data_IF_559908571447
#
_entry.id   IF_559908571447
#
_cell.length_a   1.000
_cell.length_b   1.000
_cell.length_c   1.000
_cell.angle_alpha   90.00
_cell.angle_beta   90.00
_cell.angle_gamma   90.00
#
_symmetry.space_group_name_H-M   'P 1'
#
loop_
_entity.id
_entity.type
_entity.pdbx_description
1 polymer ?
#
# COMPACT_ATOMS: atom_id res chain seq x y z
N UNK A 1 -16.98 -2.53 -13.09
CA UNK A 1 -16.45 -2.82 -12.22
C UNK A 1 -15.44 -1.51 -11.66
N UNK A 2 -14.78 -1.26 -10.33
CA UNK A 2 -14.39 -0.53 -9.59
C UNK A 2 -13.09 -0.37 -10.56
N UNK A 3 -12.70 1.32 -10.90
CA UNK A 3 -11.76 1.73 -11.50
C UNK A 3 -10.39 1.03 -10.58
N UNK A 4 -9.23 0.39 -11.55
CA UNK A 4 -8.26 0.04 -10.51
C UNK A 4 -7.52 1.26 -10.02
N UNK A 5 -6.93 1.38 -9.26
CA UNK A 5 -6.15 2.59 -8.65
C UNK A 5 -4.51 2.48 -8.64
N UNK A 6 -3.79 3.45 -9.05
CA UNK A 6 -2.07 3.34 -9.12
C UNK A 6 -1.76 3.83 -8.15
N UNK A 7 -0.92 3.39 -7.19
CA UNK A 7 0.02 4.18 -5.81
C UNK A 7 1.21 4.01 -5.94
N UNK A 8 1.98 4.84 -6.70
CA UNK A 8 3.39 5.14 -7.01
C UNK A 8 3.80 5.22 -5.48
N UNK A 9 5.00 4.34 -5.06
CA UNK A 9 5.44 4.00 -3.57
C UNK A 9 7.19 5.17 -3.80
N UNK A 10 6.63 6.29 -2.91
CA UNK A 10 7.85 7.27 -2.55
C UNK A 10 9.19 6.82 -2.34
N UNK A 11 9.00 5.41 -1.33
CA UNK A 11 10.40 4.58 -1.18
C UNK A 11 11.53 4.62 -2.10
N UNK A 12 10.50 4.97 -3.56
CA UNK A 12 11.84 4.73 -5.04
C UNK A 12 12.00 6.24 -5.62
N UNK A 13 11.38 7.14 -4.67
CA UNK A 13 11.80 8.89 -5.14
C UNK A 13 12.42 9.11 -5.07
N UNK A 14 13.33 10.13 -5.71
CA UNK A 14 14.60 11.12 -5.70
C UNK A 14 14.10 11.88 -4.34
N UNK A 15 14.50 11.41 -2.96
CA UNK A 15 14.75 12.41 -2.07
C UNK A 15 14.67 14.04 -1.64
N UNK A 16 15.50 14.44 -2.82
CA UNK A 16 16.36 15.40 -2.74
C UNK A 16 15.45 16.73 -3.71
N UNK A 17 14.51 15.91 -4.40
CA UNK A 17 13.47 16.58 -5.21
C UNK A 17 12.19 16.24 -4.87
N UNK A 18 11.74 15.53 -3.74
CA UNK A 18 10.81 14.67 -3.69
C UNK A 18 9.17 15.94 -3.84
N UNK A 19 9.04 16.63 -3.61
CA UNK A 19 7.92 17.65 -4.24
C UNK A 19 8.08 17.67 -5.35
N UNK A 20 8.65 17.94 -6.33
CA UNK A 20 8.61 17.45 -7.81
C UNK A 20 8.14 16.17 -8.38
N UNK A 21 8.83 14.98 -7.85
CA UNK A 21 8.40 13.57 -7.69
C UNK A 21 7.34 13.42 -7.82
N UNK A 22 6.54 14.01 -6.41
CA UNK A 22 5.23 13.91 -6.14
C UNK A 22 4.32 14.23 -7.67
N UNK A 23 4.62 15.86 -7.71
CA UNK A 23 3.83 16.55 -8.55
C UNK A 23 3.98 15.66 -9.95
N UNK A 24 5.07 15.38 -10.06
CA UNK A 24 5.20 14.67 -11.54
C UNK A 24 4.31 13.18 -11.62
N UNK A 25 4.41 12.66 -10.99
CA UNK A 25 3.21 11.66 -10.64
C UNK A 25 2.11 11.65 -10.27
N UNK A 26 2.08 12.68 -9.79
CA UNK A 26 0.21 13.32 -9.90
C UNK A 26 -0.44 13.98 -11.34
N UNK A 27 0.52 14.38 -11.79
CA UNK A 27 0.15 14.78 -13.19
C UNK A 27 0.02 14.15 -13.80
N UNK A 28 0.96 13.06 -13.96
CA UNK A 28 0.80 11.73 -14.97
C UNK A 28 -0.57 10.47 -14.42
N UNK A 29 -1.62 10.75 -13.70
CA UNK A 29 -2.73 10.12 -13.23
C UNK A 29 -2.12 9.10 -12.22
N UNK A 30 -1.47 9.67 -11.30
CA UNK A 30 -1.28 8.61 -10.35
C UNK A 30 -2.47 8.74 -9.39
N UNK A 31 -3.27 7.35 -8.39
CA UNK A 31 -4.50 7.92 -7.94
C UNK A 31 -4.12 8.18 -6.38
N UNK A 32 -3.13 7.66 -5.65
CA UNK A 32 -2.66 7.64 -4.35
C UNK A 32 -1.60 8.35 -4.21
N UNK A 33 -0.48 8.30 -3.11
CA UNK A 33 0.46 7.98 -2.47
C UNK A 33 0.73 6.91 -1.84
N UNK A 34 1.84 6.36 -2.42
CA UNK A 34 1.55 5.15 -1.27
C UNK A 34 3.14 5.64 -0.35
N UNK A 35 2.99 5.35 1.22
CA UNK A 35 4.09 5.77 2.61
C UNK A 35 4.68 4.41 2.89
N UNK A 36 6.18 4.08 2.33
CA UNK A 36 6.61 3.13 3.62
C UNK A 36 7.67 3.36 4.63
N UNK A 37 6.97 3.37 5.56
CA UNK A 37 7.61 3.43 6.57
C UNK A 37 8.01 2.30 7.38
N UNK A 38 9.37 2.06 7.95
CA UNK A 38 10.21 1.35 8.57
C UNK A 38 11.12 2.15 9.54
N UNK A 39 11.30 0.97 10.46
CA UNK A 39 11.62 1.51 11.97
C UNK A 39 13.15 0.82 12.32
N UNK A 40 13.83 -0.22 11.58
CA UNK A 40 14.61 -0.40 11.55
C UNK A 40 14.76 -1.77 12.97
N UNK A 41 13.18 -2.19 13.38
CA UNK A 41 13.39 -3.29 14.20
C UNK A 41 12.62 -4.33 13.37
N UNK A 42 11.34 -3.95 13.12
CA UNK A 42 10.75 -4.56 12.31
C UNK A 42 11.06 -5.54 11.04
N UNK A 43 12.00 -4.38 10.66
CA UNK A 43 12.36 -4.73 9.26
C UNK A 43 13.73 -3.97 9.00
N UNK A 44 14.62 -4.90 8.30
CA UNK A 44 16.27 -4.29 8.88
C UNK A 44 16.66 -2.86 7.93
N UNK A 45 15.50 -1.75 7.85
CA UNK A 45 15.75 -0.57 7.43
C UNK A 45 15.08 0.33 8.16
N UNK A 46 15.48 1.80 8.01
CA UNK A 46 14.91 2.32 8.32
C UNK A 46 14.56 4.10 7.63
N UNK A 47 13.37 4.44 7.31
CA UNK A 47 13.06 4.78 6.07
C UNK A 47 12.45 6.77 6.44
N UNK A 48 11.01 6.68 6.77
CA UNK A 48 10.16 7.94 6.68
C UNK A 48 9.34 7.96 8.50
N UNK A 49 9.24 9.06 8.54
CA UNK A 49 8.37 9.15 9.88
C UNK A 49 7.26 10.31 9.61
N UNK A 50 6.87 10.44 10.70
CA UNK A 50 5.54 11.42 10.47
C UNK A 50 5.96 12.85 10.14
N UNK A 51 7.03 13.48 10.47
CA UNK A 51 7.58 14.49 9.66
C UNK A 51 7.92 14.98 7.84
N UNK A 52 7.69 13.42 7.22
CA UNK A 52 7.95 13.04 6.31
C UNK A 52 6.69 13.40 5.50
N UNK A 53 5.77 12.64 6.30
CA UNK A 53 4.29 12.51 5.50
C UNK A 53 3.61 13.97 5.94
N UNK A 54 3.78 14.66 6.85
CA UNK A 54 3.37 16.23 6.64
C UNK A 54 3.53 17.14 6.00
N UNK A 55 4.92 16.89 5.59
CA UNK A 55 5.11 17.78 4.04
C UNK A 55 4.95 17.01 3.10
N UNK A 56 4.70 15.56 3.10
CA UNK A 56 4.28 15.22 1.75
C UNK A 56 2.83 15.76 1.27
N UNK A 57 1.99 15.78 2.58
CA UNK A 57 0.25 16.58 2.87
C UNK A 57 0.46 18.06 2.25
N UNK A 58 1.40 18.33 2.81
CA UNK A 58 1.53 20.01 1.65
C UNK A 58 1.60 20.41 0.89
N UNK A 59 1.98 19.46 0.25
CA UNK A 59 2.39 19.70 -1.46
C UNK A 59 1.48 18.87 -2.37
N UNK A 60 0.48 17.49 -1.90
CA UNK A 60 -0.56 16.91 -2.68
C UNK A 60 -1.86 16.87 -2.18
N UNK A 61 -2.75 16.98 -2.88
CA UNK A 61 -4.32 16.15 -2.35
C UNK A 61 -4.61 14.72 -2.78
N UNK A 62 -4.00 14.14 -3.30
CA UNK A 62 -4.44 12.68 -3.37
C UNK A 62 -4.25 12.19 -2.09
N UNK A 63 -4.88 10.79 -1.84
CA UNK A 63 -4.82 10.18 -1.15
C UNK A 63 -3.72 9.79 -0.76
N UNK A 64 -3.01 9.79 0.72
CA UNK A 64 -1.62 8.67 1.33
C UNK A 64 -2.05 7.98 2.18
N UNK A 65 -1.64 6.60 1.74
CA UNK A 65 -1.67 5.57 1.74
C UNK A 65 -0.52 5.41 2.96
N UNK A 66 -0.25 4.87 4.19
CA UNK A 66 0.94 4.78 5.03
C UNK A 66 1.16 3.63 5.23
N UNK A 67 2.13 2.47 5.12
CA UNK A 67 2.28 1.16 5.45
C UNK A 67 2.91 1.41 6.30
N UNK A 68 2.78 0.64 7.66
CA UNK A 68 3.59 1.09 8.95
C UNK A 68 4.57 -0.42 9.13
N UNK A 69 6.13 -0.58 8.62
CA UNK A 69 6.20 -1.49 8.88
C UNK A 69 7.69 -1.53 9.82
N UNK A 70 6.67 -1.44 10.71
CA UNK A 70 7.27 -1.01 12.76
C UNK A 70 7.05 -1.50 13.94
N UNK A 71 7.79 -2.33 14.78
CA UNK A 71 7.32 -2.94 15.99
C UNK A 71 6.42 -2.24 17.18
N UNK A 72 5.87 -0.71 16.80
CA UNK A 72 4.78 -0.35 17.55
C UNK A 72 3.58 0.64 17.02
N UNK A 73 3.20 -0.03 16.11
CA UNK A 73 2.07 0.38 15.22
C UNK A 73 0.80 1.02 16.21
N UNK A 74 0.43 0.82 16.77
CA UNK A 74 -0.66 0.98 18.20
C UNK A 74 -0.22 2.55 19.04
N UNK A 75 1.40 2.85 18.85
CA UNK A 75 1.58 4.02 19.46
C UNK A 75 2.18 4.88 18.47
N UNK A 76 2.34 4.56 17.35
CA UNK A 76 2.93 5.33 16.41
C UNK A 76 1.80 5.69 15.11
N UNK A 77 1.43 5.25 14.76
CA UNK A 77 -0.17 4.76 13.91
C UNK A 77 -1.09 6.43 14.11
N UNK A 78 -1.34 6.52 15.34
CA UNK A 78 -1.97 8.27 15.76
C UNK A 78 -1.03 8.96 15.19
N UNK A 79 -0.22 9.22 15.04
CA UNK A 79 1.13 10.68 15.23
C UNK A 79 1.06 10.43 13.05
N UNK A 80 1.04 9.50 12.04
CA UNK A 80 0.36 9.37 10.65
C UNK A 80 -0.27 9.81 10.43
N UNK A 81 -1.89 9.50 11.26
CA UNK A 81 -3.13 9.89 10.81
C UNK A 81 -3.06 11.80 11.47
N UNK A 82 -2.71 11.99 12.54
CA UNK A 82 -2.66 13.64 12.62
C UNK A 82 -1.22 14.18 11.07
N UNK A 83 -0.39 13.74 11.19
CA UNK A 83 0.53 14.22 9.99
C UNK A 83 -0.21 13.92 8.14
N UNK A 84 -1.57 13.71 8.16
CA UNK A 84 -2.00 13.82 7.44
C UNK A 84 -2.35 12.06 6.55
N UNK A 85 -2.00 11.56 6.85
CA UNK A 85 -2.53 9.79 6.51
C UNK A 85 -4.00 9.40 6.38
N UNK A 86 -4.43 9.46 5.03
CA UNK A 86 -5.81 8.99 4.89
C UNK A 86 -5.90 7.41 5.13
N UNK A 87 -5.10 6.69 4.69
CA UNK A 87 -4.96 5.29 5.09
C UNK A 87 -3.72 4.74 5.67
N UNK A 88 -4.19 4.37 6.74
CA UNK A 88 -2.84 3.11 7.13
C UNK A 88 -2.71 1.97 7.48
N UNK A 89 -1.72 0.99 7.02
CA UNK A 89 -1.47 -0.38 7.18
C UNK A 89 -0.87 -0.57 7.75
N UNK A 90 -1.35 -1.56 8.66
CA UNK A 90 -0.54 -2.16 10.09
C UNK A 90 0.15 -3.67 9.76
N UNK A 91 0.83 -4.33 9.98
CA UNK A 91 1.17 -6.10 10.39
C UNK A 91 0.55 -6.39 11.48
N UNK A 92 -0.70 -7.26 11.93
CA UNK A 92 -0.65 -7.49 13.26
C UNK A 92 -0.88 -7.94 13.88
N UNK A 93 1.22 -8.54 13.53
CA UNK A 93 1.54 -9.61 14.44
C UNK A 93 2.38 -8.38 14.89
N UNK A 94 2.48 -7.86 14.70
CA UNK A 94 3.26 -6.17 15.81
C UNK A 94 2.16 -5.75 16.74
N UNK A 95 1.15 -6.18 16.59
CA UNK A 95 -0.37 -5.59 17.63
C UNK A 95 -0.31 -6.41 18.67
N UNK A 96 -0.01 -6.38 20.17
CA UNK A 96 -0.56 -6.65 21.20
C UNK A 96 -2.17 -7.18 20.68
N UNK A 97 -3.11 -6.20 20.41
CA UNK A 97 -4.06 -6.20 20.12
C UNK A 97 -4.90 -5.43 19.04
N UNK A 98 -4.58 -6.09 17.57
CA UNK A 98 -4.51 -5.42 16.04
C UNK A 98 -6.20 -4.82 15.79
N UNK A 99 -7.20 -5.29 16.65
CA UNK A 99 -8.39 -5.11 16.38
C UNK A 99 -9.19 -3.38 16.87
N UNK A 100 -8.23 -3.12 18.11
CA UNK A 100 -8.23 -2.09 18.96
C UNK A 100 -7.31 -0.78 18.52
N UNK A 101 -5.74 -1.34 17.74
CA UNK A 101 -5.53 -0.71 16.94
C UNK A 101 -5.91 0.08 15.75
N UNK A 102 -6.71 -1.02 14.44
CA UNK A 102 -7.53 -0.26 13.59
C UNK A 102 -8.47 0.79 14.08
N UNK A 103 -9.47 0.05 14.98
CA UNK A 103 -10.62 1.22 16.15
C UNK A 103 -9.97 2.71 15.85
N UNK A 104 -8.85 2.62 16.43
CA UNK A 104 -8.03 3.89 16.71
C UNK A 104 -8.38 4.33 15.99
N UNK A 105 -7.46 3.78 14.62
CA UNK A 105 -6.70 4.78 13.50
C UNK A 105 -8.52 5.30 12.84
N UNK A 106 -9.57 4.55 12.82
CA UNK A 106 -10.44 4.76 12.70
C UNK A 106 -11.05 6.03 13.44
N UNK A 107 -11.26 5.82 14.43
CA UNK A 107 -11.57 7.59 15.23
C UNK A 107 -10.89 8.27 14.99
N UNK A 108 -9.60 8.11 14.58
CA UNK A 108 -8.49 9.86 13.99
C UNK A 108 -9.36 10.23 12.91
N UNK A 109 -9.95 9.22 12.11
CA UNK A 109 -10.63 9.91 11.02
C UNK A 109 -9.94 9.39 9.46
N UNK A 110 -9.06 8.52 9.71
CA UNK A 110 -8.32 7.57 8.51
C UNK A 110 -8.88 6.27 8.49
N UNK A 111 -8.63 5.99 7.19
CA UNK A 111 -9.08 4.43 6.61
C UNK A 111 -8.00 3.41 7.06
N UNK A 112 -8.62 2.23 7.80
CA UNK A 112 -7.46 1.18 8.08
C UNK A 112 -7.24 0.07 7.56
N UNK A 113 -6.41 -0.36 7.41
CA UNK A 113 -5.85 -1.79 6.75
C UNK A 113 -4.50 -2.69 7.46
N UNK A 114 -4.84 -3.66 7.05
CA UNK A 114 -3.94 -5.09 7.41
C UNK A 114 -3.39 -5.45 6.62
N UNK A 115 -1.96 -5.35 6.82
CA UNK A 115 -0.79 -5.69 5.83
C UNK A 115 -0.75 -7.46 6.19
N UNK A 116 -0.26 -8.21 4.98
CA UNK A 116 0.10 -9.83 4.88
C UNK A 116 1.16 -10.25 4.16
N UNK A 117 2.32 -10.16 4.90
CA UNK A 117 3.70 -10.94 4.16
C UNK A 117 3.21 -11.94 3.19
N UNK A 118 3.82 -12.50 2.11
CA UNK A 118 4.09 -13.66 1.50
C UNK A 118 3.62 -14.96 1.94
N UNK A 119 4.18 -15.37 3.02
CA UNK A 119 4.22 -16.67 4.24
C UNK A 119 3.26 -17.12 5.29
N UNK A 120 2.64 -15.36 5.75
CA UNK A 120 1.37 -15.45 6.34
C UNK A 120 0.13 -16.24 5.68
N UNK A 121 -0.40 -16.82 6.67
CA UNK A 121 -1.90 -17.34 5.63
C UNK A 121 -2.80 -16.59 6.34
N UNK A 122 -3.73 -16.81 5.34
CA UNK A 122 -4.89 -15.81 5.66
C UNK A 122 -5.95 -15.91 7.01
N UNK A 123 -5.92 -17.09 7.49
CA UNK A 123 -6.54 -17.47 9.28
C UNK A 123 -5.84 -16.57 10.00
N UNK A 124 -5.02 -16.11 10.24
CA UNK A 124 -4.08 -15.48 10.79
C UNK A 124 -4.34 -14.01 10.71
N UNK A 125 -5.38 -13.25 9.67
CA UNK A 125 -5.85 -12.18 9.68
C UNK A 125 -7.16 -12.06 9.36
N UNK A 126 -7.59 -12.79 9.58
CA UNK A 126 -9.35 -13.03 9.55
C UNK A 126 -10.26 -12.72 10.27
N UNK A 127 -9.34 -12.29 11.60
CA UNK A 127 -10.10 -12.06 12.79
C UNK A 127 -10.14 -10.44 12.77
N UNK A 128 -9.40 -9.75 11.60
CA UNK A 128 -9.77 -8.27 11.29
C UNK A 128 -10.47 -7.63 9.98
N UNK A 129 -11.11 -8.75 9.88
CA UNK A 129 -11.62 -8.03 8.37
C UNK A 129 -12.64 -7.53 8.97
N UNK A 130 -13.52 -7.57 9.72
CA UNK A 130 -14.80 -6.97 10.16
C UNK A 130 -14.25 -5.30 9.89
N UNK A 131 -12.97 -4.96 10.49
CA UNK A 131 -12.51 -3.91 11.19
C UNK A 131 -11.81 -3.35 10.23
N UNK A 132 -11.37 -3.57 9.15
CA UNK A 132 -10.20 -2.71 7.77
C UNK A 132 -11.40 -2.27 7.18
N UNK A 133 -10.68 -1.46 5.88
CA UNK A 133 -11.45 -0.94 4.72
C UNK A 133 -10.78 -1.49 3.72
N UNK A 134 -9.45 -2.22 3.71
CA UNK A 134 -8.03 -2.58 2.73
C UNK A 134 -7.50 -3.89 3.35
N UNK A 135 -7.26 -4.46 2.78
CA UNK A 135 -5.96 -5.71 3.01
C UNK A 135 -5.18 -5.18 2.22
N UNK A 136 -4.05 -5.11 2.63
CA UNK A 136 -2.51 -4.98 1.86
C UNK A 136 -1.75 -6.46 1.36
N UNK A 137 -1.93 -6.92 0.68
CA UNK A 137 -1.33 -8.17 0.21
C UNK A 137 0.44 -7.44 -0.25
N UNK A 138 1.14 -8.53 0.41
CA UNK A 138 2.51 -8.29 -0.25
C UNK A 138 3.02 -9.27 -0.53
N UNK A 139 3.83 -8.68 -2.25
CA UNK A 139 4.42 -9.31 -3.02
C UNK A 139 5.46 -9.43 -3.30
N UNK A 140 6.58 -9.14 -2.46
CA UNK A 140 7.77 -8.92 -1.82
C UNK A 140 7.40 -9.25 -0.65
N UNK A 141 8.64 -9.75 0.49
CA UNK A 141 8.96 -9.38 1.86
C UNK A 141 9.43 -8.14 1.89
N UNK A 142 8.63 -7.02 3.17
CA UNK A 142 8.94 -5.94 3.25
C UNK A 142 10.30 -5.79 3.93
N UNK A 143 10.56 -4.60 3.33
CA UNK A 143 12.13 -4.03 3.80
C UNK A 143 12.94 -3.02 3.03
N UNK A 144 12.76 -3.77 1.93
CA UNK A 144 13.50 -2.84 0.65
C UNK A 144 12.60 -3.16 -0.24
N UNK A 145 12.97 -1.19 -1.37
CA UNK A 145 12.54 -1.09 -2.38
C UNK A 145 13.02 -2.04 -3.62
N UNK A 146 12.34 -2.46 -4.53
CA UNK A 146 12.87 -2.93 -6.20
C UNK A 146 13.14 -4.28 -6.13
N UNK A 147 12.66 -4.85 -4.98
CA UNK A 147 12.46 -6.23 -4.98
C UNK A 147 11.77 -7.04 -6.13
N UNK A 148 12.28 -8.48 -6.39
CA UNK A 148 11.39 -8.92 -7.83
C UNK A 148 9.90 -9.71 -7.11
N UNK A 149 8.99 -9.29 -8.09
CA UNK A 149 7.54 -10.01 -7.84
C UNK A 149 7.51 -11.50 -7.45
N UNK A 150 7.09 -11.86 -6.19
CA UNK A 150 6.71 -12.83 -5.56
C UNK A 150 5.49 -13.90 -6.72
N UNK A 151 5.70 -14.59 -7.54
CA UNK A 151 4.31 -14.87 -8.47
C UNK A 151 3.33 -15.61 -7.45
N UNK A 152 3.77 -16.59 -6.33
CA UNK A 152 3.52 -17.62 -5.71
C UNK A 152 2.11 -16.89 -4.43
N UNK A 153 2.47 -15.90 -4.49
CA UNK A 153 1.18 -14.99 -3.89
C UNK A 153 -0.14 -14.73 -4.86
N UNK A 154 -0.24 -14.93 -5.58
CA UNK A 154 -1.27 -14.36 -7.03
C UNK A 154 -2.87 -15.78 -6.29
N UNK A 155 -2.08 -16.82 -6.45
CA UNK A 155 -3.08 -17.48 -5.75
C UNK A 155 -4.09 -17.12 -4.29
N UNK A 156 -3.31 -16.35 -3.67
CA UNK A 156 -3.32 -16.13 -2.48
C UNK A 156 -4.43 -14.55 -2.32
N UNK A 157 -3.97 -14.02 -3.18
CA UNK A 157 -5.06 -12.53 -3.73
C UNK A 157 -6.63 -13.54 -4.18
N UNK A 158 -6.52 -13.93 -5.00
CA UNK A 158 -7.86 -14.78 -5.48
C UNK A 158 -8.51 -15.17 -4.52
N UNK A 159 -8.01 -16.20 -3.41
CA UNK A 159 -8.62 -16.76 -2.63
C UNK A 159 -9.75 -15.44 -1.61
N UNK A 160 -8.41 -14.24 -1.45
CA UNK A 160 -9.16 -13.13 -0.33
C UNK A 160 -10.08 -12.59 -1.05
N UNK A 161 -10.01 -12.38 -2.54
CA UNK A 161 -11.17 -11.97 -3.40
C UNK A 161 -12.69 -12.73 -3.04
N UNK A 162 -12.17 -14.43 -3.22
CA UNK A 162 -13.00 -15.08 -3.28
C UNK A 162 -13.71 -15.02 -2.12
N UNK A 163 -13.32 -14.52 -0.58
CA UNK A 163 -13.51 -14.83 0.32
C UNK A 163 -14.51 -13.46 0.91
N UNK A 164 -14.20 -12.54 0.39
CA UNK A 164 -14.97 -11.11 0.81
C UNK A 164 -16.10 -11.19 -0.12
N UNK A 165 -15.84 -11.71 -1.70
CA UNK A 165 -17.11 -11.82 -2.33
C UNK A 165 -18.34 -12.80 -1.95
N UNK A 166 -17.95 -14.30 -1.13
CA UNK A 166 -18.64 -14.56 -0.72
C UNK A 166 -19.55 -14.51 0.43
N UNK A 167 -18.90 -13.44 1.32
CA UNK A 167 -19.16 -12.67 2.92
C UNK A 167 -19.30 -10.94 2.71
N UNK A 168 -19.63 -11.04 1.45
CA UNK A 168 -20.34 -9.40 0.81
C UNK A 168 -19.77 -7.88 1.22
N UNK A 169 -18.14 -8.61 2.01
CA UNK A 169 -17.73 -7.40 2.49
C UNK A 169 -16.97 -6.69 1.35
N UNK A 170 -17.35 -5.00 1.35
CA UNK A 170 -16.92 -4.43 0.87
C UNK A 170 -14.99 -3.86 0.89
N UNK A 171 -14.28 -4.86 1.13
CA UNK A 171 -12.93 -4.57 1.38
C UNK A 171 -12.09 -4.36 0.14
N UNK A 172 -10.96 -3.15 0.38
CA UNK A 172 -10.12 -2.94 -1.35
C UNK A 172 -8.99 -4.29 -1.01
N UNK A 173 -8.83 -4.72 -2.14
CA UNK A 173 -7.40 -5.36 -2.04
C UNK A 173 -6.29 -4.49 -2.89
N UNK A 174 -5.46 -4.29 -2.04
CA UNK A 174 -4.18 -3.44 -2.32
C UNK A 174 -3.04 -4.50 -2.42
N UNK A 175 -1.93 -4.59 -3.50
CA UNK A 175 -1.15 -5.45 -3.82
C UNK A 175 0.21 -4.54 -3.34
N UNK A 176 1.12 -4.62 -3.08
CA UNK A 176 2.67 -4.01 -2.95
C UNK A 176 3.73 -4.82 -3.01
N UNK A 177 4.44 -5.01 -3.78
CA UNK A 177 5.83 -5.05 -3.95
C UNK A 177 6.50 -5.69 -6.09
N UNK A 178 7.37 -5.54 -5.96
CA UNK A 178 7.85 -5.63 -7.37
C UNK A 178 6.89 -5.69 -8.78
N UNK A 179 5.73 -4.58 -8.57
CA UNK A 179 5.35 -4.57 -10.21
C UNK A 179 5.73 -3.39 -11.08
N UNK A 180 5.38 -3.62 -11.72
CA UNK A 180 5.64 -3.36 -13.32
C UNK A 180 4.61 -3.47 -14.12
N UNK A 181 4.55 -2.83 -15.56
CA UNK A 181 4.10 -3.01 -16.23
C UNK A 181 3.27 -3.86 -17.28
N UNK A 182 4.69 -4.94 -16.87
CA UNK A 182 4.31 -6.44 -17.82
C UNK A 182 3.79 -7.51 -16.42
N UNK A 183 3.31 -7.02 -15.49
CA UNK A 183 3.29 -7.91 -14.90
C UNK A 183 1.58 -7.31 -13.76
N UNK A 184 1.28 -6.07 -13.95
CA UNK A 184 0.02 -5.55 -12.93
C UNK A 184 -1.40 -6.46 -13.85
N UNK A 185 -1.28 -6.79 -14.66
CA UNK A 185 -2.57 -7.54 -15.37
C UNK A 185 -3.11 -8.37 -14.34
N UNK A 186 -1.83 -9.16 -14.36
CA UNK A 186 -2.29 -10.56 -13.47
C UNK A 186 -2.13 -10.88 -12.00
N UNK A 187 -1.80 -9.56 -11.26
CA UNK A 187 -2.14 -8.91 -10.13
C UNK A 187 -4.00 -8.69 -10.20
N UNK A 188 -3.98 -7.70 -11.26
CA UNK A 188 -5.26 -7.03 -10.87
C UNK A 188 -6.60 -8.33 -11.68
N UNK A 189 -5.97 -8.85 -12.59
CA UNK A 189 -6.72 -10.50 -12.54
C UNK A 189 -7.18 -11.21 -11.33
N UNK A 190 -5.91 -11.53 -10.78
CA UNK A 190 -6.31 -12.18 -9.33
C UNK A 190 -6.84 -11.70 -8.41
N UNK A 191 -7.22 -9.97 -8.61
CA UNK A 191 -8.22 -9.55 -7.24
C UNK A 191 -7.84 -8.07 -6.85
N UNK A 192 -6.62 -8.01 -7.31
CA UNK A 192 -5.85 -6.57 -7.14
C UNK A 192 -6.46 -5.23 -6.88
N UNK A 193 -7.12 -4.30 -6.37
CA UNK A 193 -7.87 -3.21 -6.77
C UNK A 193 -6.61 -1.70 -6.50
N UNK A 194 -5.71 -1.78 -5.47
CA UNK A 194 -5.28 -0.76 -5.47
C UNK A 194 -3.68 -1.46 -5.27
N UNK A 195 -3.06 -0.82 -6.72
CA UNK A 195 -1.74 -1.47 -7.18
C UNK A 195 -0.40 -0.32 -6.46
N UNK A 196 0.65 -0.97 -6.23
CA UNK A 196 1.13 -0.05 -5.69
C UNK A 196 2.73 -0.43 -6.31
N UNK A 197 3.28 0.83 -6.55
CA UNK A 197 4.48 0.45 -7.51
C UNK A 197 5.55 1.31 -7.44
N UNK A 198 6.82 1.20 -6.85
CA UNK A 198 7.77 2.05 -6.57
C UNK A 198 8.39 2.17 -7.89
N UNK A 199 10.02 1.33 -8.07
CA UNK A 199 10.74 1.70 -8.96
C UNK A 199 10.41 0.98 -10.47
N UNK A 200 9.46 0.15 -10.13
CA UNK A 200 8.62 0.02 -11.50
C UNK A 200 7.94 1.77 -12.08
N UNK A 201 7.63 2.54 -11.44
CA UNK A 201 7.61 3.86 -11.77
C UNK A 201 8.74 5.06 -11.67
N UNK A 202 9.53 4.93 -10.53
CA UNK A 202 10.47 6.14 -10.35
C UNK A 202 11.77 5.49 -10.81
N UNK A 203 12.03 4.56 -11.45
CA UNK A 203 13.39 4.48 -12.31
C UNK A 203 12.93 4.28 -13.71
N UNK A 204 11.92 4.80 -14.12
CA UNK A 204 11.48 4.76 -15.08
C UNK A 204 11.58 5.99 -16.18
N UNK A 205 12.53 6.39 -17.65
CA UNK A 205 12.89 7.29 -18.05
C UNK A 205 11.63 8.42 -18.23
N UNK A 206 10.17 7.60 -18.20
CA UNK A 206 8.90 8.75 -18.17
C UNK A 206 7.70 8.41 -17.28
N UNK A 207 7.47 9.06 -16.02
CA UNK A 207 6.66 8.22 -15.47
C UNK A 207 4.84 8.70 -15.83
N UNK A 208 4.42 9.68 -16.67
CA UNK A 208 3.62 9.65 -17.63
C UNK A 208 3.05 8.45 -18.76
N UNK A 209 4.37 8.12 -19.16
CA UNK A 209 4.20 6.61 -20.15
C UNK A 209 4.10 5.66 -19.32
N UNK A 210 4.62 5.33 -18.51
CA UNK A 210 4.65 4.29 -17.76
C UNK A 210 3.38 4.12 -16.58
N UNK A 211 2.32 5.55 -16.22
CA UNK A 211 1.68 5.29 -15.74
C UNK A 211 0.12 5.24 -16.58
N UNK A 212 0.33 5.89 -17.77
CA UNK A 212 -0.59 5.32 -18.62
C UNK A 212 -0.48 4.04 -19.40
N UNK A 213 0.45 3.58 -19.48
CA UNK A 213 0.81 1.73 -19.86
C UNK A 213 0.05 1.27 -18.59
N UNK A 214 0.14 1.60 -17.57
CA UNK A 214 -0.28 0.51 -15.85
C UNK A 214 -2.11 0.82 -16.34
N UNK A 215 -2.71 1.61 -16.35
CA UNK A 215 -3.83 2.05 -16.36
C UNK A 215 -4.66 1.49 -17.73
N UNK A 216 -3.41 1.37 -19.14
CA UNK A 216 -4.23 0.79 -20.03
C UNK A 216 -4.07 -1.08 -19.75
N UNK A 217 -3.26 -1.56 -19.22
CA UNK A 217 -3.18 -3.17 -19.06
C UNK A 217 -4.23 -3.58 -18.32
N UNK A 218 -4.71 -2.41 -17.31
CA UNK A 218 -6.02 -2.90 -16.37
C UNK A 218 -7.64 -2.30 -17.00
N UNK A 219 -7.50 -2.15 -17.76
CA UNK A 219 -8.59 -1.09 -18.47
C UNK A 219 -9.45 -2.30 -19.43
N UNK A 220 -8.99 -3.35 -19.80
CA UNK A 220 -9.38 -4.57 -20.23
C UNK A 220 -9.95 -6.15 -19.73
N UNK A 221 -9.66 -5.59 -17.95
CA UNK A 221 -9.78 -6.94 -17.51
C UNK A 221 -10.63 -6.75 -16.47
#
# INVERSE_FOLDING_TARGET
MASVKIAPSILSADFSRLKDEIAEVEAAGADWLHVDVMDGHFVPNITIGPVVVESVRRVTKIPLDVHLMITDPDKYAPEFVKAGADWVSIHPDTCPDPNATLERIRELGAKCSVAVNPDVPLDKVELCFEHIDMILMMTVFPGFGGQAFIPDVLPKIAEVKKIFDQRRLKILIEVDGGIKTDNIARVVAAGGEVIVSGSGIFKTPDYAATIRQMHHAVSGS
#
